data_IF_547783397296
#
_entry.id   IF_547783397296
#
_cell.length_a   1.000
_cell.length_b   1.000
_cell.length_c   1.000
_cell.angle_alpha   90.00
_cell.angle_beta   90.00
_cell.angle_gamma   90.00
#
_symmetry.space_group_name_H-M   'P 1'
#
loop_
_entity.id
_entity.type
_entity.pdbx_description
1 polymer ?
#
# COMPACT_ATOMS: atom_id res chain seq x y z
N UNK A 1 1.44 31.31 17.00
CA UNK A 1 -0.02 30.24 17.01
C UNK A 1 -0.50 31.02 15.37
N UNK A 2 -1.06 29.83 14.92
CA UNK A 2 -1.38 29.27 13.78
C UNK A 2 -2.80 29.73 13.74
N UNK A 3 -3.33 30.65 12.91
CA UNK A 3 -4.61 30.98 13.18
C UNK A 3 -5.85 29.76 12.19
N UNK A 4 -6.70 29.62 12.92
CA UNK A 4 -8.21 28.57 12.95
C UNK A 4 -8.00 28.10 11.65
N UNK A 5 -7.61 28.98 10.60
CA UNK A 5 -7.56 29.25 9.10
C UNK A 5 -6.37 28.38 8.43
N UNK A 6 -5.18 28.53 9.15
CA UNK A 6 -4.24 27.81 8.50
C UNK A 6 -4.24 26.28 9.27
N UNK A 7 -4.70 25.99 10.08
CA UNK A 7 -4.62 24.59 10.66
C UNK A 7 -5.71 23.81 10.25
N UNK A 8 -7.07 24.46 9.66
CA UNK A 8 -7.86 23.66 8.51
C UNK A 8 -7.25 23.67 7.35
N UNK A 9 -6.58 24.66 6.99
CA UNK A 9 -6.03 24.17 5.49
C UNK A 9 -4.83 22.91 5.62
N UNK A 10 -4.12 22.45 6.99
CA UNK A 10 -3.11 22.02 7.19
C UNK A 10 -3.86 20.71 7.03
N UNK A 11 -4.96 20.38 7.66
CA UNK A 11 -5.85 19.21 8.34
C UNK A 11 -6.50 18.83 6.74
N UNK A 12 -6.75 19.63 6.09
CA UNK A 12 -7.54 19.20 4.73
C UNK A 12 -6.76 18.54 3.84
N UNK A 13 -5.20 19.41 3.42
CA UNK A 13 -4.24 19.17 2.93
C UNK A 13 -3.91 17.24 3.33
N UNK A 14 -3.68 17.04 4.65
CA UNK A 14 -3.51 16.11 5.11
C UNK A 14 -4.65 14.99 5.02
N UNK A 15 -5.65 15.30 5.53
CA UNK A 15 -6.50 14.64 4.44
C UNK A 15 -6.77 14.26 3.22
N UNK A 16 -6.61 14.96 2.55
CA UNK A 16 -6.16 14.76 0.91
C UNK A 16 -5.35 13.62 0.49
N UNK A 17 -4.04 14.07 1.30
CA UNK A 17 -2.76 12.71 0.61
C UNK A 17 -3.25 11.53 1.42
N UNK A 18 -4.09 11.71 2.61
CA UNK A 18 -4.59 9.97 3.26
C UNK A 18 -5.60 9.46 2.30
N UNK A 19 -6.39 10.07 1.99
CA UNK A 19 -7.42 9.60 1.14
C UNK A 19 -6.68 9.28 -0.19
N UNK A 20 -5.98 9.60 -0.59
CA UNK A 20 -5.23 9.61 -1.71
C UNK A 20 -4.64 8.13 -1.87
N UNK A 21 -3.88 7.98 -0.70
CA UNK A 21 -3.24 6.51 -0.37
C UNK A 21 -4.59 5.74 0.12
N UNK A 22 -5.27 5.52 0.53
CA UNK A 22 -6.82 4.85 0.66
C UNK A 22 -7.09 4.34 -0.88
N UNK A 23 -7.43 5.21 -1.36
CA UNK A 23 -8.04 5.26 -2.86
C UNK A 23 -6.83 4.15 -3.50
N UNK A 24 -5.86 4.38 -3.42
CA UNK A 24 -4.49 3.82 -4.54
C UNK A 24 -4.03 2.42 -4.24
N UNK A 25 -4.44 2.37 -2.81
CA UNK A 25 -3.80 0.77 -2.39
C UNK A 25 -5.19 0.13 -2.03
N UNK A 26 -6.19 0.54 -2.48
CA UNK A 26 -7.59 -0.21 -2.58
C UNK A 26 -7.73 -0.45 -4.15
N UNK A 27 -7.27 0.11 -4.75
CA UNK A 27 -7.52 0.03 -6.33
C UNK A 27 -6.46 -0.88 -6.53
N UNK A 28 -5.17 -0.83 -5.82
CA UNK A 28 -3.70 -2.13 -6.05
C UNK A 28 -4.72 -3.42 -5.78
N UNK A 29 -5.16 -3.52 -4.45
CA UNK A 29 -5.55 -4.81 -3.43
C UNK A 29 -6.53 -5.31 -4.54
N UNK A 30 -7.71 -4.59 -5.12
CA UNK A 30 -8.95 -5.49 -5.63
C UNK A 30 -8.07 -5.58 -7.32
N UNK A 31 -7.12 -5.11 -7.88
CA UNK A 31 -6.21 -5.90 -8.50
C UNK A 31 -5.66 -6.81 -8.91
N UNK A 32 -4.85 -6.87 -7.74
CA UNK A 32 -4.24 -8.40 -7.24
C UNK A 32 -4.63 -9.43 -7.11
N UNK A 33 -6.17 -9.07 -6.20
CA UNK A 33 -7.10 -10.44 -6.06
C UNK A 33 -7.38 -10.35 -7.27
N UNK A 34 -7.70 -9.66 -8.44
CA UNK A 34 -8.39 -10.22 -9.59
C UNK A 34 -7.01 -10.50 -10.59
N UNK A 35 -6.03 -10.38 -10.67
CA UNK A 35 -5.07 -11.24 -11.11
C UNK A 35 -4.63 -12.43 -10.79
N UNK A 36 -4.33 -12.39 -9.60
CA UNK A 36 -3.99 -13.92 -9.18
C UNK A 36 -5.13 -14.96 -9.29
N UNK A 37 -6.71 -14.45 -8.89
CA UNK A 37 -7.58 -15.07 -9.00
C UNK A 37 -7.76 -15.99 -10.37
N UNK A 38 -7.15 -14.89 -11.70
CA UNK A 38 -7.03 -15.12 -12.82
C UNK A 38 -6.03 -16.38 -13.04
N UNK A 39 -4.56 -16.14 -12.49
CA UNK A 39 -3.59 -17.47 -12.26
C UNK A 39 -4.11 -18.59 -11.48
N UNK A 40 -4.71 -18.32 -10.67
CA UNK A 40 -5.08 -19.38 -9.54
C UNK A 40 -6.32 -20.41 -10.37
N UNK A 41 -7.20 -19.81 -11.15
CA UNK A 41 -8.60 -20.62 -11.69
C UNK A 41 -8.19 -21.54 -12.54
N UNK A 42 -7.18 -21.54 -13.22
CA UNK A 42 -7.03 -22.82 -14.20
C UNK A 42 -5.92 -23.82 -13.16
N UNK A 43 -5.81 -23.37 -12.14
CA UNK A 43 -5.17 -25.06 -10.72
C UNK A 43 -6.40 -25.36 -10.34
N UNK A 44 -7.30 -24.39 -9.29
CA UNK A 44 -8.22 -24.49 -8.42
C UNK A 44 -9.70 -24.41 -8.81
N UNK A 45 -9.87 -23.98 -9.93
CA UNK A 45 -10.96 -23.83 -10.64
C UNK A 45 -11.95 -22.86 -10.08
N UNK A 46 -12.90 -23.03 -9.09
CA UNK A 46 -14.15 -22.38 -7.86
C UNK A 46 -13.63 -21.97 -6.45
N UNK A 47 -12.88 -23.15 -6.29
CA UNK A 47 -11.81 -22.68 -4.64
C UNK A 47 -11.14 -21.24 -5.06
N UNK A 48 -10.94 -21.20 -6.06
CA UNK A 48 -9.75 -19.62 -6.12
C UNK A 48 -10.57 -18.49 -5.35
N UNK A 49 -11.44 -18.61 -5.19
CA UNK A 49 -11.97 -17.07 -4.75
C UNK A 49 -12.13 -17.27 -3.14
N UNK A 50 -12.28 -18.59 -2.83
CA UNK A 50 -12.24 -19.01 -1.06
C UNK A 50 -10.85 -18.79 -1.19
N UNK A 51 -9.89 -19.16 -1.77
CA UNK A 51 -8.29 -19.26 -1.38
C UNK A 51 -8.22 -17.61 -1.25
N UNK A 52 -8.03 -16.47 -2.36
CA UNK A 52 -7.52 -15.80 -2.54
C UNK A 52 -8.07 -14.81 -1.07
N UNK A 53 -9.81 -14.72 -0.93
CA UNK A 53 -10.17 -13.76 0.29
C UNK A 53 -9.61 -14.13 1.71
N UNK A 54 -9.27 -15.87 2.07
CA UNK A 54 -8.72 -16.26 3.00
C UNK A 54 -7.25 -15.46 3.41
N UNK A 55 -6.15 -14.82 2.42
CA UNK A 55 -5.07 -14.55 2.32
C UNK A 55 -4.89 -12.99 2.67
N UNK A 56 -4.16 -12.73 3.63
CA UNK A 56 -3.43 -11.23 3.98
C UNK A 56 -2.78 -10.78 3.08
N UNK A 57 -2.64 -9.67 2.49
CA UNK A 57 -1.92 -8.59 2.02
C UNK A 57 -0.21 -9.32 1.55
N UNK A 58 0.04 -9.65 2.01
CA UNK A 58 1.44 -10.40 2.19
C UNK A 58 1.94 -11.46 1.33
N UNK A 59 0.70 -12.66 1.44
CA UNK A 59 0.22 -13.86 1.23
C UNK A 59 -0.02 -13.73 -0.36
N UNK A 60 -0.89 -12.81 -0.69
CA UNK A 60 -1.59 -11.84 -1.92
C UNK A 60 -0.22 -12.14 -2.77
N UNK A 61 0.34 -10.90 -2.27
CA UNK A 61 1.62 -10.62 -3.37
C UNK A 61 2.60 -11.75 -3.45
N UNK A 62 3.06 -12.65 -2.63
CA UNK A 62 4.52 -13.55 -2.14
C UNK A 62 3.76 -14.48 -3.53
N UNK A 63 2.00 -14.86 -3.50
CA UNK A 63 1.57 -15.87 -4.04
C UNK A 63 1.49 -15.46 -5.53
N UNK A 64 1.53 -14.15 -5.70
CA UNK A 64 1.04 -13.95 -7.44
C UNK A 64 2.19 -13.47 -8.02
N UNK A 65 3.45 -13.04 -6.90
CA UNK A 65 4.48 -12.95 -7.44
C UNK A 65 4.97 -14.55 -8.12
N UNK A 66 5.03 -15.38 -7.37
CA UNK A 66 5.08 -17.14 -7.21
C UNK A 66 4.26 -17.28 -8.71
N UNK A 67 3.17 -17.29 -8.75
CA UNK A 67 2.54 -17.58 -9.79
C UNK A 67 2.97 -17.25 -11.29
N UNK A 68 2.98 -16.04 -11.24
CA UNK A 68 3.86 -15.03 -12.24
C UNK A 68 4.77 -15.57 -12.52
N UNK A 69 5.84 -15.56 -11.50
CA UNK A 69 7.24 -16.12 -12.13
C UNK A 69 6.91 -17.67 -12.48
N UNK A 70 6.17 -18.32 -12.21
CA UNK A 70 6.01 -19.96 -12.63
C UNK A 70 5.55 -20.16 -14.44
N UNK A 71 4.60 -19.14 -14.42
CA UNK A 71 4.15 -19.11 -16.32
C UNK A 71 4.99 -18.12 -16.89
N UNK A 72 5.65 -17.77 -16.46
CA UNK A 72 6.88 -16.59 -17.35
C UNK A 72 8.28 -17.08 -17.47
N UNK A 73 8.57 -18.33 -16.76
CA UNK A 73 9.80 -18.63 -15.62
C UNK A 73 11.21 -18.61 -16.72
N UNK A 74 10.70 -18.22 -18.13
CA UNK A 74 11.89 -17.90 -19.37
C UNK A 74 12.17 -16.89 -19.57
N UNK A 75 11.13 -15.67 -19.28
CA UNK A 75 11.12 -14.30 -19.09
C UNK A 75 11.83 -13.56 -18.14
N UNK A 76 13.06 -13.76 -18.02
CA UNK A 76 14.31 -13.36 -17.12
C UNK A 76 14.21 -11.99 -16.52
N UNK A 77 13.60 -10.84 -17.83
CA UNK A 77 13.34 -9.58 -18.08
C UNK A 77 11.89 -9.03 -16.91
N UNK A 78 11.20 -9.71 -17.13
CA UNK A 78 9.74 -10.00 -16.33
C UNK A 78 10.34 -10.21 -14.17
N UNK A 79 10.79 -11.42 -14.51
CA UNK A 79 11.52 -12.05 -13.12
C UNK A 79 12.22 -10.72 -12.51
N UNK A 80 13.40 -10.23 -13.24
CA UNK A 80 14.06 -9.19 -12.34
C UNK A 80 13.26 -7.86 -12.46
N UNK A 81 12.27 -7.51 -13.27
CA UNK A 81 11.45 -6.12 -13.18
C UNK A 81 10.11 -6.90 -11.62
N UNK A 82 9.83 -7.89 -11.48
CA UNK A 82 8.82 -8.26 -10.56
C UNK A 82 9.56 -8.39 -9.28
N UNK A 83 10.83 -9.19 -9.51
CA UNK A 83 12.15 -8.44 -7.89
C UNK A 83 12.06 -7.26 -7.25
N UNK A 84 12.54 -6.52 -8.31
CA UNK A 84 12.85 -5.03 -7.90
C UNK A 84 11.40 -4.67 -7.95
N UNK A 85 10.09 -4.44 -8.26
CA UNK A 85 8.70 -4.16 -7.59
C UNK A 85 8.71 -4.44 -6.36
N UNK A 86 8.85 -6.05 -6.01
CA UNK A 86 8.65 -6.42 -4.70
C UNK A 86 9.65 -6.01 -3.57
N UNK A 87 10.76 -5.83 -3.67
CA UNK A 87 11.45 -5.32 -2.80
C UNK A 87 10.86 -3.64 -2.97
N UNK A 88 10.71 -2.88 -3.87
CA UNK A 88 9.96 -1.70 -3.04
C UNK A 88 8.46 -1.74 -2.41
N UNK A 89 7.92 -2.62 -2.97
CA UNK A 89 6.54 -2.63 -2.21
C UNK A 89 6.55 -3.43 -1.03
N UNK A 90 7.24 -3.78 -0.79
CA UNK A 90 7.27 -4.50 0.90
C UNK A 90 7.40 -3.47 2.20
N UNK A 91 7.90 -2.72 2.20
CA UNK A 91 7.95 -1.42 3.08
C UNK A 91 6.78 -1.18 3.23
N UNK A 92 6.22 -0.49 1.87
CA UNK A 92 4.82 0.32 1.49
C UNK A 92 3.90 -1.04 2.30
N UNK A 93 3.85 -1.97 1.91
CA UNK A 93 3.12 -2.84 2.74
C UNK A 93 3.20 -3.14 3.97
N UNK A 94 4.49 -2.76 5.03
CA UNK A 94 4.64 -3.20 6.12
C UNK A 94 3.77 -1.54 7.01
N UNK A 95 3.88 -0.51 5.63
CA UNK A 95 3.71 0.67 6.09
C UNK A 95 2.31 1.08 6.15
N UNK A 96 0.99 0.44 5.21
CA UNK A 96 0.11 0.18 4.81
C UNK A 96 -1.08 0.33 6.14
N UNK A 97 -0.58 -0.66 6.98
CA UNK A 97 -1.77 -1.10 7.89
C UNK A 97 -1.47 0.41 9.06
N UNK A 98 -0.57 0.70 9.35
CA UNK A 98 -0.05 1.91 10.02
C UNK A 98 -0.71 3.02 9.55
N UNK A 99 -0.82 3.57 8.02
CA UNK A 99 -1.21 5.07 7.72
C UNK A 99 -3.39 4.06 7.40
N UNK A 100 -3.81 3.50 7.25
CA UNK A 100 -5.17 3.03 7.00
C UNK A 100 -5.74 2.54 8.16
N UNK A 101 -5.47 2.11 9.39
CA UNK A 101 -5.98 2.05 10.12
C UNK A 101 -5.41 2.40 11.34
N UNK A 102 -4.03 3.27 11.50
CA UNK A 102 -3.67 4.04 12.94
C UNK A 102 -4.15 5.14 13.05
N UNK A 103 -4.44 6.18 13.96
CA UNK A 103 -4.58 7.39 14.27
C UNK A 103 -4.25 8.46 13.83
N UNK A 104 -4.81 9.91 13.25
CA UNK A 104 -3.87 10.75 12.80
C UNK A 104 -4.27 11.79 13.14
N UNK A 105 -3.00 12.78 13.94
CA UNK A 105 -2.93 13.61 14.57
C UNK A 105 -2.60 14.80 13.96
N UNK A 106 -2.97 16.18 13.76
CA UNK A 106 -2.43 17.59 13.30
C UNK A 106 -1.97 17.90 14.44
N UNK A 107 -0.59 17.93 14.42
CA UNK A 107 0.47 18.80 15.50
C UNK A 107 0.31 20.34 14.60
N UNK A 108 -0.62 21.13 15.00
CA UNK A 108 -0.62 22.60 14.38
C UNK A 108 0.17 23.82 14.94
N UNK A 109 1.13 22.99 15.58
CA UNK A 109 2.27 23.75 16.39
C UNK A 109 3.81 23.94 15.34
N UNK A 110 3.83 22.18 14.93
CA UNK A 110 5.02 22.14 14.74
C UNK A 110 4.71 22.03 12.94
N UNK A 111 3.61 22.34 12.74
CA UNK A 111 3.08 21.72 11.11
C UNK A 111 3.94 20.38 10.84
N UNK A 112 2.97 19.46 11.91
CA UNK A 112 3.67 17.91 11.43
C UNK A 112 2.15 17.29 11.61
N UNK A 113 2.21 16.01 10.95
CA UNK A 113 1.64 14.84 11.30
C UNK A 113 1.83 13.98 12.39
N UNK A 114 1.13 13.37 13.19
CA UNK A 114 1.28 12.39 13.95
C UNK A 114 0.67 10.99 13.22
N UNK A 115 1.13 10.17 12.94
CA UNK A 115 0.47 8.76 13.00
C UNK A 115 0.81 7.87 14.34
N UNK A 116 -0.34 7.56 14.92
CA UNK A 116 0.13 6.46 16.19
C UNK A 116 -0.49 4.75 15.65
N UNK A 117 -0.30 4.01 15.98
CA UNK A 117 -0.54 2.63 15.29
C UNK A 117 -0.84 2.20 16.64
N UNK A 118 -2.12 1.88 16.77
CA UNK A 118 -3.23 1.55 17.83
C UNK A 118 -2.27 1.26 19.57
N UNK A 119 -1.81 1.77 20.24
CA UNK A 119 -2.22 1.19 21.74
C UNK A 119 -2.62 2.78 22.18
N UNK A 120 -3.75 2.46 23.17
CA UNK A 120 -4.71 3.39 24.03
C UNK A 120 -3.23 4.41 24.54
N UNK A 121 -3.37 5.79 24.69
CA UNK A 121 -2.37 6.80 25.00
C UNK A 121 -2.13 6.24 26.41
N UNK A 122 -0.86 6.16 26.58
CA UNK A 122 -0.42 5.62 28.03
C UNK A 122 0.05 4.29 27.73
N UNK A 123 -0.30 3.18 27.01
CA UNK A 123 0.34 1.71 26.79
C UNK A 123 1.62 2.70 26.07
N UNK A 124 3.17 0.70 26.84
CA UNK A 124 4.10 1.21 26.51
C UNK A 124 4.35 0.92 24.69
N UNK A 125 3.16 0.45 24.55
CA UNK A 125 3.57 -0.46 22.88
C UNK A 125 2.95 0.68 22.29
N UNK A 126 3.09 2.49 22.36
CA UNK A 126 2.68 3.14 21.50
C UNK A 126 3.50 3.53 20.25
N UNK A 127 3.98 3.05 18.95
CA UNK A 127 4.49 3.27 18.43
C UNK A 127 3.95 4.94 17.13
N UNK A 128 4.65 5.87 17.58
CA UNK A 128 4.79 7.04 17.21
C UNK A 128 5.55 7.21 16.49
N UNK A 129 5.01 7.86 14.90
CA UNK A 129 5.57 8.56 13.44
C UNK A 129 5.53 9.92 13.68
N UNK A 130 5.69 10.62 13.26
CA UNK A 130 5.72 12.22 13.26
C UNK A 130 5.88 12.13 11.76
N UNK A 131 5.51 12.65 11.02
CA UNK A 131 6.12 13.24 9.32
C UNK A 131 5.57 14.60 9.31
N UNK A 132 6.64 15.36 8.64
CA UNK A 132 6.03 16.85 8.15
C UNK A 132 5.22 16.44 6.45
N UNK A 133 5.09 18.15 6.55
CA UNK A 133 3.95 17.40 5.36
C UNK A 133 4.00 17.08 3.82
N UNK A 134 5.56 17.23 3.70
CA UNK A 134 6.26 16.79 2.51
C UNK A 134 6.78 15.53 2.86
N UNK A 135 7.08 14.73 3.93
CA UNK A 135 7.48 13.74 4.20
C UNK A 135 5.59 12.44 3.71
N UNK A 136 4.93 12.97 4.25
CA UNK A 136 3.59 12.56 4.18
C UNK A 136 3.29 12.63 2.36
N UNK A 137 3.61 13.65 1.83
CA UNK A 137 3.47 13.72 0.48
C UNK A 137 4.34 12.55 -0.67
N UNK A 138 5.62 12.50 -0.05
CA UNK A 138 6.30 11.80 -0.32
C UNK A 138 6.32 10.29 -0.19
N UNK A 139 5.57 9.98 1.19
CA UNK A 139 5.02 8.01 1.07
C UNK A 139 4.06 8.51 0.40
N UNK A 140 3.12 9.28 0.10
CA UNK A 140 2.24 8.80 -0.70
C UNK A 140 2.78 8.85 -2.58
N UNK A 141 3.26 9.36 -2.70
CA UNK A 141 3.87 9.41 -4.18
C UNK A 141 5.01 7.97 -4.03
N UNK A 142 5.41 7.72 -3.14
CA UNK A 142 6.25 6.26 -3.26
C UNK A 142 5.25 4.75 -3.49
N UNK A 143 4.10 5.67 -2.72
CA UNK A 143 2.92 4.16 -3.01
C UNK A 143 2.67 4.66 -4.41
N UNK A 144 1.87 5.68 -5.11
CA UNK A 144 1.68 6.21 -6.37
C UNK A 144 2.47 5.23 -7.44
N UNK A 145 3.75 5.09 -7.60
CA UNK A 145 4.97 4.78 -8.20
C UNK A 145 4.62 3.23 -7.89
N UNK A 146 4.68 2.72 -7.19
CA UNK A 146 4.98 1.32 -7.18
C UNK A 146 3.42 0.93 -7.40
N UNK A 147 2.51 0.99 -7.18
CA UNK A 147 1.17 0.73 -8.02
C UNK A 147 1.40 0.80 -9.39
N UNK A 148 1.77 2.32 -9.71
CA UNK A 148 1.70 2.56 -10.92
C UNK A 148 2.26 1.42 -12.14
N UNK A 149 3.82 1.05 -11.15
CA UNK A 149 4.76 -0.30 -11.76
C UNK A 149 4.14 -1.21 -11.79
N UNK A 150 3.06 -2.00 -10.55
CA UNK A 150 2.65 -2.91 -10.86
C UNK A 150 1.70 -3.07 -12.21
N UNK A 151 0.59 -1.99 -12.47
CA UNK A 151 0.21 -1.97 -13.34
C UNK A 151 0.90 -2.44 -14.87
N UNK A 152 1.79 -1.33 -14.95
CA UNK A 152 2.70 -0.90 -15.82
C UNK A 152 3.43 -2.74 -16.03
N UNK A 153 4.06 -3.35 -15.58
CA UNK A 153 4.24 -4.91 -15.45
C UNK A 153 3.06 -5.66 -15.92
N UNK A 154 1.61 -5.64 -15.57
CA UNK A 154 0.87 -5.91 -15.76
C UNK A 154 -0.01 -6.10 -17.13
N UNK A 155 0.25 -4.58 -17.57
CA UNK A 155 0.39 -4.29 -18.76
C UNK A 155 0.98 -4.96 -19.79
N UNK A 156 2.64 -4.74 -19.54
CA UNK A 156 3.33 -5.13 -20.41
C UNK A 156 3.66 -6.82 -21.06
N UNK A 157 3.19 -7.79 -19.72
CA UNK A 157 3.19 -8.83 -19.95
C UNK A 157 2.06 -9.39 -20.00
N UNK A 158 0.34 -8.93 -19.94
CA UNK A 158 -0.92 -9.34 -20.07
C UNK A 158 -0.82 -10.39 -18.90
N UNK A 159 -0.86 -10.11 -17.86
CA UNK A 159 -1.43 -10.74 -16.85
C UNK A 159 -2.34 -9.86 -15.68
#
# INVERSE_FOLDING_TARGET
MLTREKHAALESEIASLIGKMVLVMSRFEINLNLSLRGLLKEKLGEDSEIQVSNMNLKDRIDRWRKEVATNFADDRELIASLDAWHVTMTPIREKRNRFIHGYWIVDGKENEVVNLTMSIPGSPETDEIRLSLDDLRSEVQKIEDAVDEFFRLRRKWSF
#
